data_IF_006721216251
#
_entry.id   IF_006721216251
#
_cell.length_a   1.000
_cell.length_b   1.000
_cell.length_c   1.000
_cell.angle_alpha   90.00
_cell.angle_beta   90.00
_cell.angle_gamma   90.00
#
_symmetry.space_group_name_H-M   'P 1'
#
loop_
_entity.id
_entity.type
_entity.pdbx_description
1 polymer ?
#
# COMPACT_ATOMS: atom_id res chain seq x y z
N UNK A 1 -16.30 -5.89 18.54
CA UNK A 1 -15.62 -4.59 18.09
C UNK A 1 -15.22 -5.18 16.87
N UNK A 2 -15.47 -4.95 16.40
CA UNK A 2 -14.80 -4.74 14.71
C UNK A 2 -14.00 -3.95 14.39
N UNK A 3 -12.64 -3.80 13.89
CA UNK A 3 -11.30 -3.30 13.28
C UNK A 3 -11.11 -2.48 12.26
N UNK A 4 -11.37 -1.18 12.59
CA UNK A 4 -11.07 -0.35 11.30
C UNK A 4 -10.34 -0.80 10.43
N UNK A 5 -11.00 -1.44 9.53
CA UNK A 5 -10.45 -2.34 8.45
C UNK A 5 -9.55 -0.85 7.40
N UNK A 6 -8.25 -0.65 7.04
CA UNK A 6 -7.81 0.23 6.37
C UNK A 6 -7.80 -0.71 5.20
N UNK A 7 -8.87 -0.09 4.51
CA UNK A 7 -8.57 -0.39 2.88
C UNK A 7 -7.44 -0.08 1.86
N UNK A 8 -6.33 -1.39 1.88
CA UNK A 8 -5.32 -0.46 1.31
C UNK A 8 -5.56 -0.88 -0.08
N UNK A 9 -5.10 0.12 -1.09
CA UNK A 9 -4.98 -0.20 -2.43
C UNK A 9 -3.41 0.58 -3.28
N UNK A 10 -2.37 -0.51 -3.00
CA UNK A 10 -1.36 -0.08 -3.99
C UNK A 10 -1.62 -1.08 -5.23
N UNK A 11 -2.02 0.10 -6.27
CA UNK A 11 -2.04 -0.54 -7.76
C UNK A 11 -1.11 -0.29 -8.51
N UNK A 12 -0.14 -1.55 -8.50
CA UNK A 12 0.32 -2.42 -9.56
C UNK A 12 0.21 -2.86 -10.31
N UNK A 13 0.39 -2.64 -11.70
CA UNK A 13 -0.53 -3.37 -12.66
C UNK A 13 -0.30 -5.18 -12.42
N UNK A 14 -1.05 -5.92 -11.80
CA UNK A 14 -0.75 -7.36 -12.39
C UNK A 14 -1.73 -8.59 -11.85
N UNK A 15 -2.01 -9.10 -13.06
CA UNK A 15 -2.21 -10.69 -13.23
C UNK A 15 -3.20 -11.87 -12.30
N UNK A 16 -4.24 -12.14 -12.67
CA UNK A 16 -4.93 -13.13 -12.45
C UNK A 16 -5.31 -14.07 -13.69
N UNK A 17 -5.46 -15.84 -13.08
CA UNK A 17 -5.80 -16.73 -13.99
C UNK A 17 -7.24 -16.79 -13.88
N UNK A 18 -7.20 -17.44 -15.71
CA UNK A 18 -8.36 -18.20 -16.00
C UNK A 18 -8.11 -19.68 -16.38
N UNK A 19 -8.75 -20.87 -16.33
CA UNK A 19 -8.44 -21.60 -17.36
C UNK A 19 -9.65 -21.37 -18.56
N UNK A 20 -8.97 -21.78 -19.69
CA UNK A 20 -9.68 -22.09 -21.08
C UNK A 20 -9.35 -23.57 -21.83
N UNK A 21 -10.30 -24.09 -22.75
CA UNK A 21 -10.23 -24.99 -23.24
C UNK A 21 -8.98 -25.48 -24.12
N UNK A 22 -8.54 -24.63 -24.91
CA UNK A 22 -7.22 -24.57 -25.78
C UNK A 22 -6.03 -24.20 -25.54
N UNK A 23 -5.48 -24.95 -24.52
CA UNK A 23 -3.86 -25.21 -24.45
C UNK A 23 -2.86 -24.21 -24.49
N UNK A 24 -3.43 -23.09 -25.02
CA UNK A 24 -2.42 -21.84 -24.65
C UNK A 24 -2.91 -20.44 -23.73
N UNK A 25 -2.15 -20.29 -22.93
CA UNK A 25 -1.90 -19.14 -21.86
C UNK A 25 -1.97 -17.66 -22.27
N UNK A 26 -2.62 -17.28 -22.78
CA UNK A 26 -2.61 -15.34 -23.23
C UNK A 26 -3.24 -14.71 -22.24
N UNK A 27 -2.07 -14.56 -21.46
CA UNK A 27 -2.59 -13.34 -20.18
C UNK A 27 -3.15 -12.07 -20.06
N UNK A 28 -4.52 -11.96 -19.89
CA UNK A 28 -4.86 -10.82 -20.11
C UNK A 28 -4.89 -9.56 -18.91
N UNK A 29 -4.10 -8.22 -19.52
CA UNK A 29 -2.93 -7.81 -18.88
C UNK A 29 -4.00 -6.29 -18.49
N UNK A 30 -4.93 -6.52 -16.92
CA UNK A 30 -5.31 -5.44 -16.36
C UNK A 30 -4.65 -4.51 -16.27
N UNK A 31 -4.63 -3.16 -16.93
CA UNK A 31 -3.36 -1.88 -16.87
C UNK A 31 -4.54 -1.46 -15.14
N UNK A 32 -3.56 -0.13 -14.85
CA UNK A 32 -4.30 0.32 -13.78
C UNK A 32 -5.36 1.47 -14.17
N UNK A 33 -5.30 1.66 -15.52
CA UNK A 33 -6.28 2.23 -15.99
C UNK A 33 -7.65 1.79 -16.33
N UNK A 34 -7.97 0.28 -16.52
CA UNK A 34 -8.85 -0.72 -16.47
C UNK A 34 -9.17 -0.81 -15.08
N UNK A 35 -8.77 -0.91 -14.43
CA UNK A 35 -9.02 -1.08 -12.58
C UNK A 35 -9.31 0.02 -11.79
N UNK A 36 -8.96 1.68 -12.43
CA UNK A 36 -9.56 2.80 -11.86
C UNK A 36 -11.21 2.89 -11.43
N UNK A 37 -11.78 2.61 -11.99
CA UNK A 37 -13.35 2.57 -12.05
C UNK A 37 -13.57 1.22 -11.17
N UNK A 38 -13.28 0.39 -10.41
CA UNK A 38 -13.11 -0.24 -9.30
C UNK A 38 -12.30 0.35 -8.28
N UNK A 39 -11.67 0.77 -8.58
CA UNK A 39 -10.46 1.69 -7.36
C UNK A 39 -11.03 2.67 -6.49
N UNK A 40 -11.24 3.69 -7.58
CA UNK A 40 -12.12 4.81 -6.96
C UNK A 40 -13.26 4.81 -6.57
N UNK A 41 -14.65 4.19 -6.36
CA UNK A 41 -15.58 3.74 -5.56
C UNK A 41 -15.29 3.34 -4.10
N UNK A 42 -13.88 2.24 -4.44
CA UNK A 42 -13.32 1.43 -3.23
C UNK A 42 -12.83 2.36 -2.13
N UNK A 43 -12.33 3.29 -2.32
CA UNK A 43 -11.47 4.01 -1.37
C UNK A 43 -11.79 5.45 -1.49
N UNK A 44 -12.70 6.08 -2.52
CA UNK A 44 -13.26 7.20 -2.00
C UNK A 44 -13.70 7.97 -0.62
N UNK A 45 -13.46 9.02 -0.01
CA UNK A 45 -13.82 9.21 1.46
C UNK A 45 -13.00 8.30 2.34
N UNK A 46 -12.18 7.54 1.89
CA UNK A 46 -11.37 6.42 2.55
C UNK A 46 -10.03 7.02 3.38
N UNK A 47 -9.70 6.71 4.37
CA UNK A 47 -8.28 7.03 4.38
C UNK A 47 -7.13 5.81 4.18
N UNK A 48 -6.47 6.04 3.47
CA UNK A 48 -5.68 4.95 2.40
C UNK A 48 -3.99 5.11 2.97
N UNK A 49 -3.67 4.04 3.37
CA UNK A 49 -2.43 3.87 3.41
C UNK A 49 -1.43 3.34 2.06
N UNK A 50 -0.34 4.04 1.58
CA UNK A 50 0.25 3.47 0.57
C UNK A 50 1.92 3.39 0.44
N UNK A 51 2.24 2.45 -0.01
CA UNK A 51 3.87 2.46 0.06
C UNK A 51 4.55 3.55 -0.99
N UNK A 52 5.06 4.50 -0.49
CA UNK A 52 5.69 5.19 -1.76
C UNK A 52 4.78 6.34 -2.16
N UNK A 53 3.87 6.80 -0.97
CA UNK A 53 3.21 7.87 -2.10
C UNK A 53 3.11 9.12 -2.51
N UNK A 54 4.74 9.46 -2.45
CA UNK A 54 5.24 10.84 -3.40
C UNK A 54 5.37 10.35 -4.99
N UNK A 55 5.87 9.07 -4.96
CA UNK A 55 5.71 8.75 -6.59
C UNK A 55 4.44 8.43 -7.01
N UNK A 56 3.78 7.75 -6.36
CA UNK A 56 2.11 7.19 -6.68
C UNK A 56 1.50 8.39 -7.05
N UNK A 57 1.59 9.53 -6.06
CA UNK A 57 1.20 10.92 -6.20
C UNK A 57 1.46 11.54 -7.56
N UNK A 58 2.52 11.23 -8.10
CA UNK A 58 3.16 11.85 -9.59
C UNK A 58 2.56 11.21 -10.88
N UNK A 59 1.87 9.90 -10.77
CA UNK A 59 1.21 9.17 -11.58
C UNK A 59 0.08 9.60 -11.81
N UNK A 60 -0.40 10.26 -12.86
CA UNK A 60 -1.76 11.12 -13.42
C UNK A 60 -2.98 10.13 -13.35
N UNK A 61 -2.78 9.27 -13.66
CA UNK A 61 -4.22 8.10 -13.44
C UNK A 61 -4.04 8.00 -11.65
N UNK A 62 -3.33 7.68 -11.01
CA UNK A 62 -3.56 7.59 -9.52
C UNK A 62 -3.70 8.61 -8.64
N UNK A 63 -3.10 10.03 -9.15
CA UNK A 63 -3.56 11.33 -8.62
C UNK A 63 -4.91 11.38 -8.37
N UNK A 64 -5.23 11.11 -9.70
CA UNK A 64 -7.04 11.51 -9.49
C UNK A 64 -7.91 10.67 -8.48
N UNK A 65 -7.17 9.82 -8.44
CA UNK A 65 -8.01 9.16 -7.49
C UNK A 65 -7.60 9.11 -6.06
N UNK A 66 -7.14 9.50 -5.43
CA UNK A 66 -5.57 9.82 -4.67
C UNK A 66 -6.72 11.01 -3.98
N UNK A 67 -6.79 12.28 -5.37
CA UNK A 67 -7.35 13.23 -4.70
C UNK A 67 -9.24 13.73 -4.09
N UNK A 68 -9.82 11.95 -4.18
CA UNK A 68 -10.85 11.73 -3.25
C UNK A 68 -11.14 10.63 -2.26
N UNK A 69 -9.79 11.02 -1.78
CA UNK A 69 -9.65 10.11 -0.27
C UNK A 69 -9.82 11.12 1.00
N UNK A 70 -10.10 10.73 1.97
CA UNK A 70 -9.85 11.40 2.97
C UNK A 70 -8.23 11.95 3.70
N UNK A 71 -7.64 11.14 3.66
CA UNK A 71 -6.20 11.33 4.07
C UNK A 71 -4.98 10.15 3.62
N UNK A 72 -3.55 10.49 3.50
CA UNK A 72 -3.35 9.91 2.68
C UNK A 72 -1.97 9.63 4.22
N UNK A 73 -1.65 8.12 4.11
CA UNK A 73 -0.60 8.14 5.09
C UNK A 73 0.13 7.16 4.07
N UNK A 74 1.68 7.76 4.06
CA UNK A 74 2.87 7.09 3.33
C UNK A 74 3.41 5.61 3.92
N UNK A 75 3.45 4.86 4.05
CA UNK A 75 3.86 3.40 4.87
C UNK A 75 5.33 3.50 5.16
N UNK A 76 6.26 4.29 3.87
CA UNK A 76 7.43 4.32 4.16
C UNK A 76 8.12 5.39 5.02
N UNK A 77 7.25 6.72 5.46
CA UNK A 77 7.56 7.95 6.26
C UNK A 77 7.36 7.38 7.54
N UNK A 78 6.01 6.80 7.99
CA UNK A 78 5.66 6.20 9.27
C UNK A 78 6.70 5.02 9.40
N UNK A 79 7.20 4.49 8.92
CA UNK A 79 7.95 3.27 8.83
C UNK A 79 9.24 3.74 9.48
N UNK A 80 10.31 4.74 8.40
CA UNK A 80 11.15 5.04 8.85
C UNK A 80 11.85 5.18 10.70
N UNK A 81 11.03 6.40 11.27
CA UNK A 81 11.75 6.41 12.47
C UNK A 81 11.40 5.12 13.32
N UNK A 82 10.81 3.68 13.44
CA UNK A 82 10.24 3.00 13.79
C UNK A 82 11.98 1.60 13.43
N UNK A 83 12.27 2.09 12.49
CA UNK A 83 13.46 1.41 12.04
C UNK A 83 14.80 1.95 12.67
N UNK A 84 15.07 2.97 12.63
CA UNK A 84 15.30 4.08 13.15
C UNK A 84 16.70 4.07 12.63
N UNK A 85 16.98 4.19 11.95
CA UNK A 85 18.22 4.60 10.69
C UNK A 85 18.22 6.05 10.40
N UNK A 86 18.93 6.73 11.20
CA UNK A 86 19.14 8.50 11.14
C UNK A 86 19.79 8.59 9.79
N UNK A 87 19.73 9.65 9.25
CA UNK A 87 20.60 9.92 8.25
C UNK A 87 21.02 11.77 8.60
N UNK A 88 22.40 11.86 9.34
CA UNK A 88 22.68 12.91 9.11
C UNK A 88 22.82 14.38 8.26
N UNK A 89 22.93 14.01 6.98
CA UNK A 89 23.18 14.56 6.21
C UNK A 89 21.84 15.24 5.73
N UNK A 90 20.39 15.03 6.14
CA UNK A 90 19.09 15.20 5.74
C UNK A 90 18.50 15.44 7.28
N UNK A 91 18.91 15.62 8.26
CA UNK A 91 18.43 15.85 9.44
C UNK A 91 16.82 14.77 9.69
N UNK A 92 16.88 13.56 9.13
CA UNK A 92 15.80 12.46 9.67
C UNK A 92 15.92 11.56 9.12
N UNK A 93 15.31 10.72 9.53
CA UNK A 93 15.07 9.03 9.45
C UNK A 93 14.95 8.82 8.07
N UNK A 94 15.68 7.69 7.52
CA UNK A 94 16.27 7.28 6.32
C UNK A 94 14.90 6.46 5.86
N UNK A 95 14.39 6.25 4.70
CA UNK A 95 13.06 5.49 4.06
C UNK A 95 13.68 4.39 3.93
N UNK A 96 13.23 3.63 4.26
CA UNK A 96 13.01 1.96 4.02
C UNK A 96 12.52 1.63 2.72
N UNK A 97 13.44 0.60 2.10
CA UNK A 97 12.58 -0.43 0.82
C UNK A 97 11.22 -0.99 1.69
N UNK A 98 10.54 -1.72 0.47
CA UNK A 98 9.53 -2.06 0.94
C UNK A 98 9.84 -3.68 1.68
N UNK A 99 10.80 -4.36 0.66
CA UNK A 99 11.39 -5.53 1.04
C UNK A 99 12.11 -5.56 2.67
N UNK A 100 12.89 -4.55 2.84
CA UNK A 100 13.47 -4.03 4.48
C UNK A 100 12.29 -3.94 5.32
N UNK A 101 11.35 -3.34 4.71
CA UNK A 101 10.12 -3.26 6.21
C UNK A 101 9.28 -4.84 6.05
N UNK A 102 8.99 -4.97 5.22
CA UNK A 102 8.61 -6.36 4.64
C UNK A 102 9.40 -7.42 6.34
N UNK A 103 10.45 -7.47 6.11
CA UNK A 103 11.56 -8.55 6.19
C UNK A 103 10.83 -8.28 8.01
N UNK A 104 11.22 -6.97 8.25
CA UNK A 104 11.29 -6.32 10.21
C UNK A 104 10.46 -7.21 10.61
N UNK A 105 9.18 -6.80 9.85
CA UNK A 105 7.59 -7.32 10.19
C UNK A 105 7.79 -8.71 10.24
N UNK A 106 8.47 -9.56 9.79
CA UNK A 106 8.02 -10.77 9.40
C UNK A 106 7.48 -11.15 8.48
N UNK A 107 7.28 -10.44 7.67
CA UNK A 107 6.11 -10.47 6.03
C UNK A 107 6.90 -11.33 5.44
N UNK A 108 6.35 -12.79 5.23
CA UNK A 108 6.67 -13.97 4.56
C UNK A 108 6.47 -13.50 2.73
N UNK A 109 7.14 -13.93 2.11
CA UNK A 109 6.99 -13.13 0.69
C UNK A 109 6.60 -14.73 -0.09
N UNK A 110 5.40 -14.94 -0.85
CA UNK A 110 5.16 -16.34 -1.73
C UNK A 110 6.49 -16.67 -2.76
N UNK A 111 6.48 -17.98 -3.08
CA UNK A 111 7.22 -18.40 -3.54
C UNK A 111 7.33 -18.01 -5.14
N UNK A 112 6.48 -17.13 -5.90
CA UNK A 112 6.03 -16.65 -6.83
C UNK A 112 6.90 -15.89 -7.83
N UNK A 113 7.12 -15.29 -8.88
CA UNK A 113 7.21 -14.21 -9.25
C UNK A 113 6.75 -13.20 -8.11
N UNK A 114 7.37 -11.86 -7.94
CA UNK A 114 6.55 -10.97 -7.77
C UNK A 114 5.76 -9.88 -8.15
N UNK A 115 4.69 -9.92 -8.07
CA UNK A 115 3.75 -9.38 -8.58
C UNK A 115 2.77 -8.25 -7.50
N UNK A 116 2.09 -7.15 -8.16
CA UNK A 116 1.63 -5.75 -7.50
C UNK A 116 0.46 -6.50 -6.30
N UNK A 117 -0.35 -7.38 -6.25
CA UNK A 117 -0.38 -8.04 -5.16
C UNK A 117 0.21 -8.00 -3.72
N UNK A 118 1.46 -8.67 -4.02
CA UNK A 118 2.09 -9.08 -3.10
C UNK A 118 2.67 -7.82 -2.46
N UNK A 119 3.09 -7.24 -3.13
CA UNK A 119 3.75 -5.60 -2.80
C UNK A 119 2.66 -5.14 -1.69
N UNK A 120 1.03 -5.02 -2.03
CA UNK A 120 0.19 -4.70 -1.31
C UNK A 120 0.11 -5.53 -0.33
N UNK A 121 0.13 -7.00 0.05
CA UNK A 121 -0.41 -7.30 1.05
C UNK A 121 1.05 -7.45 2.06
N UNK A 122 2.07 -6.88 1.03
CA UNK A 122 3.39 -6.72 1.93
C UNK A 122 3.11 -5.26 2.56
N UNK A 123 3.00 -4.42 2.11
CA UNK A 123 2.14 -3.06 2.35
C UNK A 123 1.47 -2.66 3.74
N UNK A 124 0.46 -4.14 3.78
CA UNK A 124 -0.61 -4.19 4.58
C UNK A 124 0.07 -4.64 6.16
N UNK A 125 0.72 -5.55 5.91
CA UNK A 125 1.99 -6.11 6.95
C UNK A 125 2.31 -5.15 7.60
N UNK A 126 2.92 -4.27 6.87
CA UNK A 126 3.52 -3.39 7.34
C UNK A 126 2.77 -2.24 8.15
N UNK A 127 1.85 -1.82 7.66
CA UNK A 127 0.67 -0.77 8.17
C UNK A 127 0.49 -1.18 9.28
N UNK A 128 -0.13 -2.64 9.48
CA UNK A 128 -0.63 -3.76 10.32
C UNK A 128 0.54 -3.82 11.91
N UNK A 129 1.40 -3.98 11.37
CA UNK A 129 2.42 -3.62 12.97
C UNK A 129 2.79 -2.18 13.07
N UNK A 130 2.64 -1.13 12.42
CA UNK A 130 2.65 0.29 12.83
C UNK A 130 1.56 0.65 13.63
N UNK A 131 0.74 0.62 12.86
CA UNK A 131 -1.09 0.55 13.84
C UNK A 131 -0.66 -0.07 15.38
N UNK A 132 -0.19 -1.13 15.41
CA UNK A 132 0.55 -1.58 17.00
C UNK A 132 1.47 -0.99 17.71
N UNK A 133 2.64 -0.21 17.07
CA UNK A 133 3.30 0.42 17.22
C UNK A 133 3.28 1.59 18.38
N UNK A 134 3.45 1.68 19.92
CA UNK A 134 3.42 2.32 20.77
C UNK A 134 4.05 3.84 20.18
N UNK A 135 4.52 3.91 19.70
CA UNK A 135 5.24 5.32 19.58
C UNK A 135 4.42 5.81 17.93
N UNK A 136 3.32 4.80 17.58
CA UNK A 136 2.75 6.05 16.34
C UNK A 136 1.52 6.57 17.16
N UNK A 137 1.59 7.67 16.50
CA UNK A 137 0.73 8.27 17.51
C UNK A 137 -1.15 8.00 17.01
N UNK A 138 -1.80 7.78 17.62
CA UNK A 138 -3.04 6.87 17.12
C UNK A 138 -3.67 8.50 16.38
N UNK A 139 -4.68 8.35 15.01
CA UNK A 139 -5.15 9.37 14.54
C UNK A 139 -6.04 9.75 15.15
N UNK A 140 -6.02 11.23 14.92
CA UNK A 140 -7.27 11.83 15.90
C UNK A 140 -8.74 10.95 15.59
N UNK A 141 -9.85 10.18 16.78
CA UNK A 141 -11.15 10.14 16.16
C UNK A 141 -11.89 10.92 15.80
N UNK A 142 -12.43 10.94 14.50
CA UNK A 142 -12.90 11.98 13.83
C UNK A 142 -14.44 12.17 14.19
N UNK A 143 -14.98 11.69 15.39
CA UNK A 143 -15.96 11.72 15.85
C UNK A 143 -17.39 11.40 15.39
N UNK A 144 -17.27 10.65 14.17
CA UNK A 144 -18.42 10.25 13.33
C UNK A 144 -18.57 8.58 13.53
N UNK A 145 -19.61 8.61 14.70
CA UNK A 145 -20.48 7.47 14.78
C UNK A 145 -21.34 7.22 13.95
#
# INVERSE_FOLDING_TARGET
MPERVIRQAKVSANRQRRWMPNGGTAYRRSTLRGLLPLIEPAIRGQRVAIFNAPIDARSSGLARVLAGVAEIRCVMREFAPVYGEWNTRRGAYRWQSLTTAARHVGFAWPHEPRQARHECLATQAVWRYLASWPGMMPLPDDGRR
#
